data_IF_781355219690
#
_entry.id   IF_781355219690
#
_cell.length_a   1.000
_cell.length_b   1.000
_cell.length_c   1.000
_cell.angle_alpha   90.00
_cell.angle_beta   90.00
_cell.angle_gamma   90.00
#
_symmetry.space_group_name_H-M   'P 1'
#
loop_
_entity.id
_entity.type
_entity.pdbx_description
1 polymer ?
#
# COMPACT_ATOMS: atom_id res chain seq x y z
N UNK A 1 7.86 -7.40 -63.08
CA UNK A 1 9.23 -7.49 -63.18
C UNK A 1 9.69 -7.03 -61.56
N UNK A 2 10.58 -7.87 -61.25
CA UNK A 2 10.96 -7.77 -59.50
C UNK A 2 12.25 -7.13 -59.51
N UNK A 3 12.34 -5.85 -59.04
CA UNK A 3 13.30 -5.06 -58.58
C UNK A 3 14.03 -5.69 -57.14
N UNK A 4 15.70 -6.10 -57.10
CA UNK A 4 16.00 -6.60 -56.10
C UNK A 4 17.89 -5.66 -55.72
N UNK A 5 18.15 -5.37 -54.69
CA UNK A 5 19.34 -5.37 -54.52
C UNK A 5 20.00 -6.77 -53.65
N UNK A 6 20.65 -7.29 -54.14
CA UNK A 6 21.74 -8.29 -53.52
C UNK A 6 23.09 -7.91 -53.48
N UNK A 7 23.48 -7.73 -51.59
CA UNK A 7 24.33 -7.86 -51.30
C UNK A 7 25.23 -8.93 -50.58
N UNK A 8 26.15 -9.86 -51.31
CA UNK A 8 26.40 -11.35 -51.00
C UNK A 8 28.09 -11.31 -50.73
N UNK A 9 28.57 -12.08 -49.92
CA UNK A 9 30.05 -12.27 -49.41
C UNK A 9 30.08 -13.79 -49.50
N UNK A 10 30.73 -14.65 -50.13
CA UNK A 10 31.23 -15.61 -50.06
C UNK A 10 32.55 -16.04 -49.24
N UNK A 11 32.95 -15.97 -48.17
CA UNK A 11 34.24 -16.40 -47.87
C UNK A 11 33.93 -17.26 -46.25
N UNK A 12 34.92 -18.09 -46.13
CA UNK A 12 35.11 -18.97 -45.00
C UNK A 12 35.66 -18.18 -43.59
N UNK A 13 34.81 -17.40 -43.31
CA UNK A 13 35.14 -16.68 -41.97
C UNK A 13 33.67 -15.96 -41.57
N UNK A 14 33.71 -15.41 -40.00
CA UNK A 14 32.61 -15.13 -39.63
C UNK A 14 32.00 -13.61 -39.79
N UNK A 15 32.72 -13.00 -41.04
CA UNK A 15 32.41 -11.57 -41.56
C UNK A 15 31.17 -11.66 -42.02
N UNK A 16 29.77 -10.79 -42.31
CA UNK A 16 29.22 -10.80 -43.59
C UNK A 16 29.56 -9.48 -44.16
N UNK A 17 28.41 -9.64 -45.15
CA UNK A 17 28.87 -8.06 -46.12
C UNK A 17 27.71 -6.68 -45.82
N UNK A 18 28.57 -5.97 -45.67
CA UNK A 18 27.92 -4.25 -45.40
C UNK A 18 27.81 -3.64 -46.16
N UNK A 19 25.97 -2.78 -46.11
CA UNK A 19 25.77 -1.90 -46.60
C UNK A 19 26.63 -0.32 -45.97
N UNK A 20 27.20 0.79 -46.53
CA UNK A 20 27.86 1.33 -45.16
C UNK A 20 27.46 2.63 -45.85
N UNK A 21 26.86 3.37 -45.01
CA UNK A 21 26.46 4.97 -45.28
C UNK A 21 27.10 5.43 -44.26
N UNK A 22 28.21 6.82 -45.03
CA UNK A 22 29.07 7.42 -44.47
C UNK A 22 28.86 9.26 -44.78
N UNK A 23 29.36 10.02 -43.84
CA UNK A 23 29.44 11.45 -43.93
C UNK A 23 29.89 12.33 -43.20
N UNK A 24 30.47 13.10 -43.83
CA UNK A 24 32.04 14.35 -43.60
C UNK A 24 30.64 15.65 -44.26
N UNK A 25 31.42 16.26 -43.31
CA UNK A 25 31.06 17.94 -43.44
C UNK A 25 31.70 18.36 -44.29
N UNK A 26 32.76 17.88 -45.18
CA UNK A 26 33.60 19.02 -46.09
C UNK A 26 33.22 18.30 -47.71
N UNK A 27 33.23 19.57 -47.94
CA UNK A 27 32.54 20.27 -49.48
C UNK A 27 34.01 19.57 -50.39
N UNK A 28 34.30 18.62 -50.22
CA UNK A 28 35.83 17.88 -51.35
C UNK A 28 35.51 16.61 -50.50
N UNK A 29 35.92 15.72 -51.79
CA UNK A 29 36.20 14.37 -51.41
C UNK A 29 37.72 14.15 -50.71
N UNK A 30 37.60 12.93 -49.98
CA UNK A 30 38.84 12.39 -49.38
C UNK A 30 38.75 13.47 -47.77
N UNK A 31 38.07 14.57 -47.64
CA UNK A 31 38.34 15.01 -46.43
C UNK A 31 37.27 14.88 -45.44
N UNK A 32 38.05 14.75 -43.86
CA UNK A 32 37.45 14.21 -42.91
C UNK A 32 37.21 15.34 -42.06
N UNK A 33 36.43 15.75 -42.45
CA UNK A 33 35.53 17.22 -41.60
C UNK A 33 34.67 16.49 -40.62
N UNK A 34 34.78 16.75 -39.23
CA UNK A 34 33.90 16.08 -38.03
C UNK A 34 32.50 16.35 -38.35
N UNK A 35 31.31 16.07 -38.63
CA UNK A 35 29.98 15.59 -38.41
C UNK A 35 29.67 16.58 -37.26
N UNK A 36 28.60 16.80 -37.22
CA UNK A 36 27.56 17.27 -35.29
C UNK A 36 26.84 16.67 -35.36
N UNK A 37 26.31 17.26 -33.94
CA UNK A 37 24.94 17.05 -33.37
C UNK A 37 23.70 17.19 -34.46
N UNK A 38 22.97 15.88 -34.39
CA UNK A 38 21.93 16.28 -35.25
C UNK A 38 21.95 15.84 -36.67
N UNK A 39 23.20 15.81 -37.57
CA UNK A 39 23.43 15.49 -38.56
C UNK A 39 23.18 13.96 -38.97
N UNK A 40 22.13 13.96 -40.49
CA UNK A 40 21.80 12.53 -40.97
C UNK A 40 22.91 12.10 -41.64
N UNK A 41 23.48 11.02 -40.93
CA UNK A 41 24.61 9.84 -41.60
C UNK A 41 24.09 9.15 -42.41
N UNK A 42 22.66 8.85 -42.95
CA UNK A 42 22.18 7.75 -43.81
C UNK A 42 20.65 7.26 -43.51
N UNK A 43 20.08 7.47 -43.86
CA UNK A 43 18.81 6.69 -44.30
C UNK A 43 18.19 5.65 -44.83
N UNK A 44 17.46 4.79 -44.60
CA UNK A 44 16.36 3.89 -45.47
C UNK A 44 15.40 3.94 -45.87
N UNK A 45 14.48 4.71 -46.41
CA UNK A 45 13.23 5.73 -47.01
C UNK A 45 11.89 4.50 -47.94
N UNK A 46 11.10 4.24 -46.81
CA UNK A 46 9.72 3.59 -47.52
C UNK A 46 9.18 5.03 -48.43
N UNK A 47 9.15 4.75 -49.73
CA UNK A 47 7.86 5.64 -50.09
C UNK A 47 6.92 4.78 -50.90
N UNK A 48 5.54 5.06 -51.11
CA UNK A 48 4.82 4.73 -51.73
C UNK A 48 4.29 6.08 -52.98
N UNK A 49 3.57 5.58 -53.80
CA UNK A 49 2.77 5.99 -54.80
C UNK A 49 1.29 6.66 -54.41
N UNK A 50 0.75 7.56 -54.10
CA UNK A 50 -0.45 8.20 -53.30
C UNK A 50 -1.39 8.34 -55.15
N UNK A 51 -0.73 7.82 -56.06
CA UNK A 51 -1.84 8.66 -57.06
C UNK A 51 -1.45 9.48 -58.53
N UNK A 52 -0.28 10.40 -57.47
CA UNK A 52 0.12 11.40 -58.30
C UNK A 52 1.64 11.36 -58.50
N UNK A 53 2.44 11.21 -57.45
CA UNK A 53 3.85 10.15 -57.74
C UNK A 53 4.46 9.13 -56.82
N UNK A 54 5.90 8.77 -56.62
CA UNK A 54 6.22 7.95 -55.59
C UNK A 54 6.70 8.74 -54.83
N UNK A 55 6.83 9.38 -54.28
CA UNK A 55 7.50 10.40 -53.37
C UNK A 55 7.06 10.41 -51.93
N UNK A 56 5.74 9.99 -51.54
CA UNK A 56 5.38 10.51 -50.31
C UNK A 56 5.86 8.77 -49.69
N UNK A 57 6.58 9.52 -48.68
CA UNK A 57 7.44 8.70 -47.44
C UNK A 57 5.91 8.48 -46.96
N UNK A 58 6.30 7.39 -46.28
CA UNK A 58 5.29 6.53 -45.64
C UNK A 58 6.18 5.98 -44.28
N UNK A 59 7.42 5.86 -44.32
CA UNK A 59 8.42 5.37 -43.34
C UNK A 59 9.65 5.72 -43.27
N UNK A 60 10.30 5.65 -42.37
CA UNK A 60 12.09 5.99 -42.61
C UNK A 60 12.93 5.13 -41.27
N UNK A 61 14.03 4.83 -41.47
CA UNK A 61 15.32 4.35 -40.80
C UNK A 61 16.04 5.59 -41.02
N UNK A 62 16.40 5.73 -39.99
CA UNK A 62 17.67 7.25 -39.92
C UNK A 62 18.65 6.78 -39.04
N UNK A 63 19.86 6.67 -39.13
CA UNK A 63 21.19 6.95 -38.24
C UNK A 63 21.59 8.78 -38.41
N UNK A 64 21.76 9.05 -37.26
CA UNK A 64 21.86 10.34 -36.81
C UNK A 64 22.96 10.55 -35.75
N UNK A 65 23.70 11.71 -35.68
CA UNK A 65 24.61 11.90 -34.09
C UNK A 65 24.04 12.61 -33.37
N UNK A 66 23.98 12.29 -32.19
CA UNK A 66 23.01 12.50 -31.28
C UNK A 66 23.95 13.56 -30.43
N UNK A 67 24.94 13.84 -29.92
CA UNK A 67 25.82 14.03 -29.48
C UNK A 67 26.79 15.04 -30.20
N UNK A 68 28.06 16.04 -29.55
CA UNK A 68 29.40 16.76 -29.78
C UNK A 68 30.10 15.28 -30.57
N UNK A 69 30.72 14.86 -31.56
CA UNK A 69 31.57 14.09 -31.61
C UNK A 69 32.99 14.25 -31.44
N UNK A 70 33.98 13.32 -30.70
CA UNK A 70 35.65 13.68 -30.40
C UNK A 70 36.05 12.99 -30.93
N UNK A 71 37.29 13.12 -30.87
CA UNK A 71 38.34 12.04 -31.79
C UNK A 71 38.13 10.73 -31.72
N UNK A 72 37.81 9.72 -32.72
CA UNK A 72 37.56 8.65 -32.79
C UNK A 72 36.13 8.19 -31.91
N UNK A 73 35.19 9.36 -31.42
CA UNK A 73 34.11 9.02 -31.35
C UNK A 73 33.08 9.95 -31.86
N UNK A 74 31.92 8.79 -32.16
CA UNK A 74 30.64 9.14 -33.05
C UNK A 74 29.60 9.10 -32.09
N UNK A 75 29.04 9.85 -31.07
CA UNK A 75 27.81 9.36 -30.73
C UNK A 75 26.82 9.44 -31.22
N UNK A 76 26.41 8.13 -31.63
CA UNK A 76 25.12 7.94 -32.77
C UNK A 76 23.41 7.49 -32.15
N UNK A 77 22.73 8.20 -32.40
CA UNK A 77 20.91 7.46 -32.71
C UNK A 77 20.68 6.94 -33.77
N UNK A 78 19.49 5.99 -33.45
CA UNK A 78 19.18 4.96 -34.34
C UNK A 78 17.55 5.88 -34.54
N UNK A 79 16.68 6.23 -35.29
CA UNK A 79 15.34 6.87 -34.82
C UNK A 79 14.93 6.10 -36.20
N UNK A 80 13.14 5.69 -35.81
CA UNK A 80 12.22 5.11 -36.68
C UNK A 80 10.84 6.21 -36.81
N UNK A 81 10.73 6.31 -38.19
CA UNK A 81 9.38 7.07 -37.93
C UNK A 81 8.75 6.48 -39.16
N UNK A 82 7.50 6.99 -39.27
CA UNK A 82 6.00 6.86 -39.61
C UNK A 82 5.28 8.12 -40.13
N UNK A 83 4.79 7.91 -41.17
CA UNK A 83 3.80 9.06 -41.44
C UNK A 83 2.49 8.34 -41.16
N UNK A 84 1.84 9.69 -40.38
CA UNK A 84 0.31 9.41 -39.93
C UNK A 84 -0.68 9.89 -41.08
N UNK A 85 -1.65 9.07 -41.04
CA UNK A 85 -3.04 9.52 -42.08
C UNK A 85 -3.28 11.19 -42.13
N UNK A 86 -3.42 11.26 -43.79
CA UNK A 86 -3.09 12.65 -44.20
C UNK A 86 -1.80 13.55 -44.37
N UNK A 87 -0.71 12.65 -44.24
CA UNK A 87 0.38 12.92 -43.88
C UNK A 87 1.70 12.66 -44.81
N UNK A 88 2.39 12.94 -45.58
CA UNK A 88 3.22 12.36 -46.77
C UNK A 88 4.85 12.58 -45.90
N UNK A 89 5.17 13.13 -44.77
CA UNK A 89 6.34 12.84 -44.04
C UNK A 89 6.54 12.47 -42.66
N UNK A 90 7.36 11.78 -42.94
CA UNK A 90 7.08 10.34 -41.41
C UNK A 90 7.70 11.26 -39.87
N UNK A 91 7.41 11.00 -39.33
CA UNK A 91 7.54 12.24 -37.63
C UNK A 91 8.02 10.69 -37.03
N UNK A 92 9.16 11.12 -36.10
CA UNK A 92 9.81 10.09 -34.86
C UNK A 92 8.73 9.38 -33.85
N UNK A 93 8.48 8.17 -34.20
CA UNK A 93 8.07 7.68 -33.54
C UNK A 93 8.66 6.56 -32.47
N UNK A 94 9.59 6.31 -32.45
CA UNK A 94 11.00 5.62 -31.23
C UNK A 94 11.93 6.12 -31.85
N UNK A 95 13.06 5.90 -31.33
CA UNK A 95 14.88 6.00 -31.10
C UNK A 95 15.88 4.95 -29.78
N UNK A 96 16.81 4.77 -30.58
CA UNK A 96 17.92 4.14 -29.47
C UNK A 96 18.55 5.60 -29.53
N UNK A 97 18.97 5.88 -28.40
CA UNK A 97 20.06 7.05 -28.32
C UNK A 97 21.34 6.56 -27.78
N UNK A 98 22.03 7.45 -28.10
CA UNK A 98 23.78 7.44 -27.85
C UNK A 98 23.90 6.51 -26.44
N UNK A 99 22.81 6.66 -25.83
CA UNK A 99 22.94 5.68 -24.14
C UNK A 99 22.18 4.60 -23.96
N UNK A 100 21.95 4.37 -25.13
CA UNK A 100 20.97 2.88 -25.34
C UNK A 100 19.92 2.77 -25.36
N UNK A 101 19.05 3.77 -24.80
CA UNK A 101 17.93 3.85 -24.29
C UNK A 101 16.90 3.71 -25.46
N UNK A 102 15.69 3.24 -25.40
CA UNK A 102 14.64 2.72 -26.01
C UNK A 102 13.61 3.92 -25.37
N UNK A 103 13.39 5.37 -26.32
CA UNK A 103 12.28 5.91 -26.20
C UNK A 103 11.16 5.58 -27.45
N UNK A 104 9.90 5.42 -26.89
CA UNK A 104 8.91 5.21 -27.59
C UNK A 104 8.15 6.79 -27.44
N UNK A 105 7.82 7.76 -28.30
CA UNK A 105 6.95 8.84 -28.32
C UNK A 105 7.54 9.63 -27.63
N UNK A 106 8.93 9.82 -27.37
CA UNK A 106 9.60 10.95 -26.79
C UNK A 106 11.09 11.13 -27.37
N UNK A 107 11.44 12.12 -28.11
CA UNK A 107 13.19 12.64 -28.25
C UNK A 107 14.01 12.52 -27.39
N UNK A 108 13.50 12.83 -26.19
CA UNK A 108 14.74 13.61 -25.30
C UNK A 108 14.41 12.04 -23.83
N UNK A 109 15.04 11.28 -23.46
CA UNK A 109 15.01 10.85 -21.92
C UNK A 109 14.73 11.81 -20.54
N UNK A 110 13.90 11.95 -19.92
CA UNK A 110 13.62 12.15 -18.80
C UNK A 110 14.61 11.12 -17.26
N UNK A 111 15.54 12.13 -16.75
CA UNK A 111 16.78 11.61 -16.01
C UNK A 111 16.08 11.91 -14.57
N UNK A 112 15.14 13.01 -14.12
CA UNK A 112 14.74 13.43 -12.99
C UNK A 112 13.60 12.15 -12.34
N UNK A 113 13.86 11.49 -11.54
CA UNK A 113 12.67 10.34 -10.76
C UNK A 113 13.32 10.39 -9.20
N UNK A 114 12.18 9.75 -8.68
CA UNK A 114 12.12 9.50 -6.99
C UNK A 114 13.31 11.02 -6.01
N UNK A 115 12.81 11.65 -6.90
CA UNK A 115 13.40 13.25 -5.96
C UNK A 115 15.28 13.13 -5.64
N UNK A 116 16.00 12.23 -6.20
CA UNK A 116 17.37 11.71 -6.60
C UNK A 116 17.98 12.57 -7.20
N UNK A 117 17.68 13.54 -8.07
CA UNK A 117 18.42 14.36 -9.04
C UNK A 117 19.00 13.52 -10.34
N UNK A 118 19.14 12.40 -10.34
CA UNK A 118 19.80 11.34 -11.53
C UNK A 118 19.75 9.82 -11.17
N UNK A 119 18.82 9.15 -11.14
CA UNK A 119 18.79 7.86 -11.27
C UNK A 119 18.91 7.11 -12.42
N UNK A 120 20.12 6.65 -13.01
CA UNK A 120 20.61 6.19 -14.36
C UNK A 120 19.77 5.64 -14.74
N UNK A 121 19.52 6.28 -16.38
CA UNK A 121 18.48 6.77 -17.08
C UNK A 121 17.93 5.18 -17.62
N UNK A 122 16.48 5.20 -17.31
CA UNK A 122 15.54 4.29 -17.52
C UNK A 122 15.75 3.75 -19.13
N UNK A 123 16.06 2.78 -19.43
CA UNK A 123 16.34 1.65 -20.46
C UNK A 123 15.28 1.97 -21.41
N UNK A 124 14.11 1.51 -20.65
CA UNK A 124 13.00 1.69 -21.48
C UNK A 124 12.15 2.89 -20.63
N UNK A 125 11.35 3.79 -22.23
CA UNK A 125 10.88 4.75 -21.68
C UNK A 125 9.49 4.93 -22.75
N UNK A 126 8.08 4.97 -22.02
CA UNK A 126 7.44 5.02 -23.25
C UNK A 126 6.49 6.97 -22.39
N UNK A 127 6.15 7.60 -23.75
CA UNK A 127 5.26 8.64 -23.14
C UNK A 127 4.53 9.31 -24.60
N UNK A 128 3.65 10.25 -24.10
CA UNK A 128 2.14 10.59 -25.25
C UNK A 128 1.93 11.50 -24.48
N UNK A 129 2.25 12.61 -25.60
CA UNK A 129 1.59 14.04 -24.91
C UNK A 129 -0.24 13.91 -25.84
N UNK A 130 -1.05 14.96 -25.44
CA UNK A 130 -2.39 14.83 -25.90
C UNK A 130 -2.99 14.58 -24.51
N UNK A 131 -4.46 15.33 -24.71
CA UNK A 131 -5.28 15.76 -23.62
C UNK A 131 -6.60 14.50 -23.25
N UNK A 132 -6.22 13.01 -24.59
CA UNK A 132 -7.40 11.89 -24.10
C UNK A 132 -6.65 10.42 -24.59
N UNK A 133 -5.30 11.02 -24.32
CA UNK A 133 -4.82 9.67 -24.90
C UNK A 133 -3.74 9.01 -23.83
N UNK A 134 -3.15 8.09 -22.85
CA UNK A 134 -2.45 7.26 -22.24
C UNK A 134 -1.72 6.90 -22.72
N UNK A 135 -0.60 7.38 -21.89
CA UNK A 135 0.69 5.86 -22.81
C UNK A 135 0.58 4.29 -21.75
N UNK A 136 1.13 3.51 -22.20
CA UNK A 136 0.48 1.97 -21.91
C UNK A 136 0.92 0.96 -22.53
N UNK A 137 1.44 0.01 -21.54
CA UNK A 137 1.86 -0.88 -22.33
C UNK A 137 1.17 -2.33 -21.77
N UNK A 138 0.50 -2.98 -23.37
CA UNK A 138 0.01 -4.08 -22.57
C UNK A 138 0.12 -5.55 -23.00
N UNK A 139 -0.09 -6.19 -22.27
CA UNK A 139 0.85 -7.53 -22.01
C UNK A 139 -0.35 -8.12 -21.91
N UNK A 140 -0.77 -8.79 -22.82
CA UNK A 140 -1.70 -10.10 -22.92
C UNK A 140 -1.06 -11.52 -23.53
N UNK A 141 -1.57 -12.76 -22.34
CA UNK A 141 -1.89 -14.03 -23.16
C UNK A 141 -2.84 -14.58 -23.57
N UNK A 142 -2.96 -15.37 -24.89
CA UNK A 142 -3.48 -16.10 -25.32
C UNK A 142 -3.57 -17.51 -24.79
N UNK A 143 -3.79 -18.07 -24.00
CA UNK A 143 -3.70 -19.66 -23.84
C UNK A 143 -5.58 -20.04 -23.94
N UNK A 144 -5.77 -21.17 -24.78
CA UNK A 144 -6.07 -22.05 -25.17
C UNK A 144 -6.68 -23.39 -23.91
N UNK A 145 -6.36 -23.10 -22.97
CA UNK A 145 -5.96 -24.64 -22.00
C UNK A 145 -6.91 -23.77 -20.67
N UNK A 146 -7.61 -24.60 -20.02
CA UNK A 146 -7.80 -23.96 -18.77
C UNK A 146 -6.79 -24.29 -17.91
N UNK A 147 -5.90 -23.69 -17.55
CA UNK A 147 -4.54 -24.16 -16.89
C UNK A 147 -5.29 -23.61 -15.12
N UNK A 148 -4.85 -24.90 -14.65
CA UNK A 148 -4.87 -25.00 -12.94
C UNK A 148 -4.53 -24.01 -12.52
N UNK A 149 -5.13 -22.93 -10.94
CA UNK A 149 -4.83 -22.13 -10.65
C UNK A 149 -3.22 -21.38 -10.40
N UNK A 150 -2.17 -22.47 -10.46
CA UNK A 150 -1.36 -22.17 -9.87
C UNK A 150 -0.43 -22.61 -11.39
N UNK A 151 -0.84 -22.74 -12.32
CA UNK A 151 -0.27 -22.88 -13.73
C UNK A 151 0.54 -21.65 -14.00
N UNK A 152 1.67 -21.55 -13.81
CA UNK A 152 2.75 -20.30 -13.86
C UNK A 152 3.08 -20.04 -15.67
N UNK A 153 2.66 -20.63 -16.63
CA UNK A 153 2.90 -20.75 -18.06
C UNK A 153 1.81 -20.32 -18.85
N UNK A 154 0.67 -19.56 -18.32
CA UNK A 154 -0.50 -19.42 -18.93
C UNK A 154 -1.37 -17.82 -19.04
N UNK A 155 -0.66 -16.73 -18.23
CA UNK A 155 -0.59 -15.32 -17.25
C UNK A 155 0.22 -14.82 -18.11
N UNK A 156 -0.21 -13.79 -18.38
CA UNK A 156 0.20 -11.85 -19.01
C UNK A 156 0.83 -11.91 -17.66
N UNK A 157 2.11 -11.67 -17.75
CA UNK A 157 3.19 -11.23 -16.41
C UNK A 157 4.25 -10.34 -16.50
N UNK A 158 4.30 -9.24 -15.59
CA UNK A 158 5.66 -8.50 -15.11
C UNK A 158 6.38 -9.72 -14.46
N UNK A 159 7.68 -9.48 -14.58
CA UNK A 159 8.85 -10.15 -14.10
C UNK A 159 9.64 -8.73 -13.32
N UNK A 160 9.74 -8.56 -11.81
CA UNK A 160 10.68 -7.80 -11.14
C UNK A 160 11.72 -8.75 -10.95
N UNK A 161 12.76 -8.79 -10.86
CA UNK A 161 13.87 -9.61 -10.04
C UNK A 161 15.33 -8.73 -10.04
N UNK A 162 15.52 -9.43 -8.98
CA UNK A 162 17.17 -8.90 -8.71
C UNK A 162 18.33 -10.03 -8.60
N UNK A 163 19.53 -9.75 -8.65
CA UNK A 163 20.81 -10.44 -8.64
C UNK A 163 21.55 -9.31 -8.09
N UNK A 164 22.58 -9.99 -7.10
CA UNK A 164 23.67 -9.28 -6.60
C UNK A 164 24.64 -9.30 -7.51
N UNK A 165 24.64 -10.23 -8.62
CA UNK A 165 25.70 -9.92 -9.35
C UNK A 165 26.21 -8.38 -10.64
N UNK A 166 26.93 -8.25 -10.65
CA UNK A 166 27.31 -7.05 -11.10
C UNK A 166 27.81 -7.18 -13.37
N UNK A 167 27.39 -9.05 -13.36
CA UNK A 167 27.29 -8.77 -14.99
C UNK A 167 25.91 -9.77 -15.21
N UNK A 168 26.20 -8.85 -16.79
CA UNK A 168 24.92 -9.67 -16.71
C UNK A 168 24.60 -10.89 -17.54
N UNK A 169 23.65 -11.90 -16.64
CA UNK A 169 23.17 -12.91 -16.31
C UNK A 169 23.78 -13.85 -15.30
N UNK A 170 24.57 -13.11 -14.46
CA UNK A 170 24.98 -13.41 -12.83
C UNK A 170 23.77 -14.09 -12.19
N UNK A 171 24.25 -14.84 -11.18
CA UNK A 171 22.83 -15.59 -10.30
C UNK A 171 23.71 -15.28 -8.93
N UNK A 172 24.46 -14.35 -9.12
CA UNK A 172 24.85 -14.23 -7.62
C UNK A 172 23.29 -14.03 -6.38
N UNK A 173 23.38 -14.79 -5.04
CA UNK A 173 22.06 -14.61 -4.34
C UNK A 173 22.25 -13.51 -3.97
N UNK A 174 20.71 -13.00 -3.63
CA UNK A 174 20.28 -11.69 -2.99
C UNK A 174 20.41 -12.03 -1.40
N UNK A 175 20.45 -10.88 -0.34
CA UNK A 175 20.07 -11.18 1.03
C UNK A 175 19.41 -10.79 1.88
N UNK A 176 18.60 -10.94 3.06
CA UNK A 176 17.68 -10.17 3.84
C UNK A 176 17.85 -8.85 3.83
N UNK A 177 16.75 -8.05 3.52
CA UNK A 177 16.70 -6.88 3.36
C UNK A 177 16.57 -6.29 2.09
N UNK A 178 17.25 -7.04 1.24
CA UNK A 178 17.23 -6.21 -0.71
C UNK A 178 15.93 -6.40 -1.30
N UNK A 179 15.83 -5.16 -1.59
CA UNK A 179 14.60 -4.84 -3.15
C UNK A 179 14.45 -5.62 -3.81
N UNK A 180 14.09 -6.53 -4.51
CA UNK A 180 13.83 -7.73 -5.05
C UNK A 180 13.15 -6.64 -6.72
N UNK A 181 11.43 -5.79 -6.29
CA UNK A 181 11.43 -5.19 -7.52
C UNK A 181 10.59 -4.06 -6.62
N UNK A 182 9.78 -3.04 -7.59
CA UNK A 182 9.06 -1.71 -7.29
C UNK A 182 8.14 -1.70 -8.26
N UNK A 183 7.26 -1.38 -7.71
CA UNK A 183 6.07 -0.53 -8.58
C UNK A 183 5.66 0.61 -7.92
N UNK A 184 6.50 1.93 -8.44
CA UNK A 184 6.41 3.04 -7.94
C UNK A 184 5.41 4.40 -8.72
N UNK A 185 4.63 4.86 -8.14
CA UNK A 185 3.70 6.12 -8.30
C UNK A 185 4.47 7.32 -8.26
N UNK A 186 4.63 8.28 -9.10
CA UNK A 186 5.53 9.22 -9.17
C UNK A 186 4.32 10.32 -10.10
N UNK A 187 4.38 11.65 -9.03
CA UNK A 187 4.01 12.64 -9.69
C UNK A 187 5.08 13.68 -10.40
N UNK A 188 4.87 14.74 -11.15
CA UNK A 188 5.81 15.83 -11.47
C UNK A 188 5.43 16.82 -10.24
N UNK A 189 6.66 17.56 -9.54
CA UNK A 189 6.51 18.83 -8.99
C UNK A 189 6.48 20.02 -9.23
N UNK A 190 7.08 20.11 -10.70
CA UNK A 190 7.53 21.13 -11.43
C UNK A 190 8.76 21.08 -11.55
N UNK A 191 9.43 20.58 -10.98
CA UNK A 191 11.00 20.41 -11.45
C UNK A 191 11.99 18.67 -11.72
N UNK A 192 10.86 17.93 -10.49
CA UNK A 192 10.81 16.32 -10.84
C UNK A 192 10.05 15.25 -10.73
N UNK A 193 10.29 14.21 -11.19
CA UNK A 193 9.13 13.24 -10.44
C UNK A 193 9.40 12.86 -9.03
N UNK A 194 8.52 12.80 -8.35
CA UNK A 194 8.79 12.56 -6.30
C UNK A 194 7.62 11.71 -6.54
N UNK A 195 8.22 10.48 -5.88
CA UNK A 195 7.34 9.15 -5.56
C UNK A 195 5.88 9.54 -4.10
N UNK A 196 4.88 9.54 -4.77
CA UNK A 196 4.00 9.99 -4.40
C UNK A 196 3.42 8.44 -3.17
N UNK A 197 3.75 7.11 -3.95
CA UNK A 197 3.77 5.77 -3.37
C UNK A 197 4.23 4.58 -3.74
N UNK A 198 4.38 3.48 -3.38
CA UNK A 198 5.01 2.60 -4.09
C UNK A 198 4.52 0.61 -3.49
N UNK A 199 4.60 -0.23 -4.30
CA UNK A 199 4.38 -1.46 -4.22
C UNK A 199 5.76 -2.14 -4.01
N UNK A 200 6.62 -2.67 -2.95
CA UNK A 200 7.77 -2.74 -3.38
C UNK A 200 7.78 -4.43 -2.70
N UNK A 201 8.37 -5.59 -3.45
CA UNK A 201 9.31 -6.90 -2.84
C UNK A 201 9.94 -7.01 -2.56
N UNK A 202 10.51 -7.39 -1.41
CA UNK A 202 11.78 -7.98 -0.47
C UNK A 202 12.26 -9.42 0.29
N UNK A 203 13.46 -9.39 0.06
CA UNK A 203 14.21 -10.45 0.12
C UNK A 203 13.88 -10.44 2.26
N UNK A 204 13.14 -11.21 2.98
CA UNK A 204 13.12 -10.76 3.99
C UNK A 204 13.63 -11.82 5.25
N UNK A 205 14.25 -12.87 4.89
CA UNK A 205 15.30 -13.66 5.07
C UNK A 205 16.19 -13.94 4.73
N UNK A 206 17.09 -14.74 5.34
CA UNK A 206 18.23 -15.12 4.39
C UNK A 206 17.57 -16.47 3.15
N UNK A 207 17.85 -16.64 1.57
CA UNK A 207 17.49 -17.08 0.97
C UNK A 207 18.43 -18.65 0.65
N UNK A 208 17.95 -19.85 0.04
CA UNK A 208 17.86 -20.99 0.22
C UNK A 208 17.68 -21.40 -1.33
N UNK A 209 18.64 -22.82 -1.28
CA UNK A 209 18.22 -23.15 -2.76
C UNK A 209 16.35 -23.84 -3.18
N UNK A 210 16.06 -23.21 -4.08
CA UNK A 210 14.64 -22.87 -4.37
C UNK A 210 13.77 -22.38 -3.01
N UNK A 211 14.29 -21.58 -2.19
CA UNK A 211 13.12 -20.97 -0.63
C UNK A 211 14.06 -19.45 -1.91
N UNK A 212 12.80 -18.85 -1.26
CA UNK A 212 12.93 -17.46 -1.56
C UNK A 212 11.91 -16.76 -0.33
N UNK A 213 12.17 -16.01 0.77
CA UNK A 213 11.97 -15.64 1.61
C UNK A 213 11.04 -14.58 1.52
N UNK A 214 9.53 -13.90 1.14
CA UNK A 214 9.46 -12.81 0.78
C UNK A 214 8.66 -12.19 1.34
N UNK A 215 8.75 -10.57 1.58
CA UNK A 215 7.56 -9.46 2.07
C UNK A 215 7.14 -8.76 1.36
N UNK A 216 6.13 -8.15 1.17
CA UNK A 216 5.42 -7.07 -0.01
C UNK A 216 5.03 -6.00 1.27
N UNK A 217 5.56 -4.67 0.63
CA UNK A 217 5.40 -3.53 1.10
C UNK A 217 4.65 -2.39 0.56
N UNK A 218 3.98 -1.56 1.62
CA UNK A 218 2.95 -1.01 0.91
C UNK A 218 3.76 0.25 1.35
N UNK A 219 4.29 1.70 0.48
CA UNK A 219 4.54 2.74 0.98
C UNK A 219 3.31 4.16 0.48
N UNK A 220 3.68 5.27 1.23
CA UNK A 220 2.90 6.26 0.76
C UNK A 220 3.76 7.76 1.20
N UNK A 221 4.00 8.41 0.55
CA UNK A 221 4.56 9.97 1.11
C UNK A 221 3.14 11.03 1.44
N UNK A 222 3.84 11.34 2.91
CA UNK A 222 2.71 12.45 3.46
C UNK A 222 3.48 13.58 3.16
N UNK A 223 2.31 14.90 3.08
CA UNK A 223 1.85 15.99 3.09
C UNK A 223 3.58 16.79 3.66
N UNK A 224 3.94 17.60 2.47
CA UNK A 224 5.11 18.03 2.54
C UNK A 224 6.15 17.34 2.82
N UNK A 225 6.57 16.07 2.51
CA UNK A 225 7.33 15.03 2.49
C UNK A 225 8.10 14.91 1.02
N UNK A 226 9.11 14.94 0.46
CA UNK A 226 10.00 14.07 -0.69
C UNK A 226 10.39 12.75 -0.60
N UNK A 227 10.18 11.63 0.42
CA UNK A 227 10.18 10.49 0.85
C UNK A 227 9.04 9.57 1.19
N UNK A 228 8.23 8.38 0.41
CA UNK A 228 7.58 7.48 1.19
C UNK A 228 8.07 7.00 2.52
N UNK A 229 7.19 6.74 3.60
CA UNK A 229 7.13 5.47 4.11
C UNK A 229 6.53 4.52 4.57
N UNK A 230 7.23 3.75 4.95
CA UNK A 230 5.65 2.21 4.79
C UNK A 230 4.69 2.24 5.69
N UNK A 231 3.38 2.05 4.87
CA UNK A 231 2.47 2.17 5.77
C UNK A 231 1.63 0.61 6.07
N UNK A 232 1.75 -0.24 5.44
CA UNK A 232 1.50 -1.85 5.85
C UNK A 232 2.52 -2.70 5.03
N UNK A 233 2.77 -4.13 5.41
CA UNK A 233 3.09 -4.98 4.97
C UNK A 233 2.65 -6.68 5.18
N UNK A 234 3.28 -7.33 4.11
CA UNK A 234 2.89 -8.53 5.02
C UNK A 234 4.28 -9.21 4.06
N UNK A 235 4.56 -9.70 5.64
CA UNK A 235 5.54 -11.28 5.72
C UNK A 235 5.95 -12.33 4.99
N UNK A 236 6.80 -12.75 5.09
CA UNK A 236 7.01 -14.42 4.72
C UNK A 236 6.03 -14.95 5.19
N UNK A 237 6.24 -15.01 6.84
CA UNK A 237 5.09 -15.64 7.86
C UNK A 237 3.52 -15.62 7.22
N UNK A 238 3.37 -14.72 6.42
CA UNK A 238 1.89 -14.30 6.14
C UNK A 238 1.42 -13.00 7.43
N UNK A 239 2.15 -12.51 8.31
CA UNK A 239 1.53 -11.62 9.16
C UNK A 239 1.50 -10.33 8.45
N UNK A 240 0.17 -9.80 8.03
CA UNK A 240 -0.50 -8.22 8.13
C UNK A 240 0.01 -7.23 9.36
N UNK A 241 1.24 -6.84 8.82
CA UNK A 241 1.56 -5.93 9.67
C UNK A 241 1.03 -3.89 9.10
N UNK A 242 0.55 -3.71 9.83
CA UNK A 242 0.01 -1.85 9.45
C UNK A 242 0.90 -1.19 10.18
N UNK A 243 1.61 -0.31 9.57
CA UNK A 243 2.55 0.72 10.15
C UNK A 243 1.92 1.76 11.25
N UNK A 244 2.97 1.81 12.77
CA UNK A 244 2.18 2.62 13.85
C UNK A 244 2.00 4.00 13.86
N UNK A 245 2.65 4.42 12.30
CA UNK A 245 2.26 5.89 12.03
C UNK A 245 -0.03 6.01 11.17
N UNK A 246 -0.16 4.90 12.24
CA UNK A 246 -1.44 5.39 11.69
C UNK A 246 -2.45 6.80 12.59
N UNK A 247 -1.94 8.11 11.88
CA UNK A 247 -2.75 9.43 12.45
C UNK A 247 -3.77 9.04 11.68
N UNK A 248 -5.15 8.82 11.30
CA UNK A 248 -6.33 8.62 11.04
C UNK A 248 -6.54 7.90 9.73
N UNK A 249 -6.60 6.96 9.48
CA UNK A 249 -7.70 6.24 8.91
C UNK A 249 -9.04 7.14 8.78
N UNK A 250 -9.23 8.27 8.46
CA UNK A 250 -10.64 8.94 7.73
C UNK A 250 -11.03 9.55 9.63
N UNK A 251 -11.39 10.60 9.76
CA UNK A 251 -11.74 10.96 10.71
C UNK A 251 -13.28 10.37 11.09
N UNK A 252 -13.48 9.71 12.11
CA UNK A 252 -15.30 9.16 12.08
C UNK A 252 -16.13 10.77 12.29
N UNK A 253 -16.90 10.47 12.03
CA UNK A 253 -17.77 12.02 12.42
C UNK A 253 -18.22 11.87 13.51
N UNK A 254 -17.35 11.70 14.51
CA UNK A 254 -17.68 11.53 15.99
C UNK A 254 -15.95 12.30 16.85
N UNK A 255 -15.39 12.82 15.74
CA UNK A 255 -14.10 13.78 16.46
C UNK A 255 -13.34 12.95 16.98
N UNK A 256 -13.20 12.06 17.17
CA UNK A 256 -11.61 11.03 17.83
C UNK A 256 -10.91 11.07 17.10
N UNK A 257 -9.72 12.05 17.13
CA UNK A 257 -8.49 11.45 16.56
C UNK A 257 -7.38 10.93 17.04
N UNK A 258 -7.65 9.55 16.70
CA UNK A 258 -6.84 8.42 17.05
C UNK A 258 -7.17 7.21 15.77
N UNK A 259 -6.20 7.30 15.26
CA UNK A 259 -5.70 6.19 14.51
C UNK A 259 -6.13 5.05 14.22
N UNK A 260 -7.13 3.32 13.72
CA UNK A 260 -7.45 2.56 13.92
C UNK A 260 -7.97 1.95 12.55
N UNK A 261 -8.05 0.62 12.90
CA UNK A 261 -9.04 0.07 11.65
C UNK A 261 -10.19 0.09 11.63
N UNK A 262 -10.70 0.75 10.87
CA UNK A 262 -12.38 1.04 10.65
C UNK A 262 -12.91 -0.65 9.68
N UNK A 263 -13.28 -1.15 10.08
CA UNK A 263 -13.85 -2.23 9.57
C UNK A 263 -15.71 -1.97 8.83
N UNK A 264 -15.90 -1.26 8.49
CA UNK A 264 -17.55 -1.13 8.03
C UNK A 264 -18.00 -2.40 6.99
N UNK A 265 -19.19 -3.01 7.63
CA UNK A 265 -19.57 -4.44 6.66
C UNK A 265 -20.28 -3.05 5.82
N UNK A 266 -20.80 -3.55 4.12
CA UNK A 266 -21.54 -2.84 3.10
C UNK A 266 -22.91 -3.12 3.27
N UNK A 267 -23.26 -4.18 3.80
CA UNK A 267 -25.36 -4.61 3.96
C UNK A 267 -25.22 -4.34 5.20
N UNK A 268 -26.18 -4.74 5.98
CA UNK A 268 -27.26 -4.34 7.19
C UNK A 268 -27.68 -6.07 6.81
N UNK A 269 -26.91 -6.98 7.78
CA UNK A 269 -27.34 -8.19 7.98
C UNK A 269 -26.50 -9.84 8.48
N UNK A 270 -25.94 -9.57 9.55
CA UNK A 270 -25.44 -10.57 9.94
C UNK A 270 -23.73 -10.62 10.03
N UNK A 271 -23.05 -9.95 9.54
CA UNK A 271 -21.53 -9.93 9.46
C UNK A 271 -21.00 -9.41 10.41
N UNK A 272 -20.32 -10.40 11.45
CA UNK A 272 -19.67 -9.55 11.82
C UNK A 272 -17.80 -9.37 11.47
N UNK A 273 -18.10 -7.80 11.89
CA UNK A 273 -16.52 -7.17 11.19
C UNK A 273 -15.33 -7.53 11.89
N UNK A 274 -15.60 -8.52 13.05
CA UNK A 274 -14.79 -8.96 13.91
C UNK A 274 -14.70 -10.11 13.98
N UNK A 275 -14.11 -11.56 13.78
CA UNK A 275 -14.36 -12.66 13.82
C UNK A 275 -13.50 -13.40 14.68
N UNK A 276 -13.23 -13.54 16.02
CA UNK A 276 -12.73 -14.21 16.95
C UNK A 276 -12.55 -15.58 16.45
N UNK A 277 -12.14 -16.27 15.67
CA UNK A 277 -11.83 -18.36 15.56
C UNK A 277 -10.81 -18.78 16.78
N UNK A 278 -11.02 -19.90 17.42
CA UNK A 278 -10.47 -20.75 18.16
C UNK A 278 -10.11 -22.10 17.25
N UNK A 279 -8.67 -22.20 16.30
CA UNK A 279 -8.66 -23.80 16.31
C UNK A 279 -8.34 -24.90 17.02
N UNK A 280 -8.21 -24.75 18.28
CA UNK A 280 -8.06 -25.19 19.48
C UNK A 280 -9.17 -24.86 20.65
N UNK A 281 -9.81 -26.21 21.30
CA UNK A 281 -10.39 -26.25 22.61
C UNK A 281 -10.27 -25.64 24.08
N UNK A 282 -8.27 -25.04 23.54
CA UNK A 282 -8.09 -24.38 25.02
C UNK A 282 -8.34 -23.05 24.38
N UNK A 283 -8.49 -22.32 25.57
CA UNK A 283 -8.33 -20.83 25.74
C UNK A 283 -8.01 -19.78 25.00
N UNK A 284 -8.56 -19.42 23.90
CA UNK A 284 -7.63 -18.56 23.00
C UNK A 284 -8.31 -17.20 23.63
N UNK A 285 -7.32 -15.84 23.08
CA UNK A 285 -7.41 -14.48 23.59
C UNK A 285 -7.91 -14.16 22.14
N UNK A 286 -9.42 -13.87 21.54
CA UNK A 286 -10.15 -13.29 20.88
C UNK A 286 -9.37 -11.92 20.30
N UNK A 287 -9.38 -10.91 21.60
CA UNK A 287 -9.12 -9.27 21.85
C UNK A 287 -8.56 -9.20 22.87
N UNK A 288 -7.40 -8.83 22.93
CA UNK A 288 -6.39 -8.11 24.18
C UNK A 288 -6.68 -6.37 24.30
N UNK A 289 -6.76 -6.11 25.44
CA UNK A 289 -6.52 -4.52 25.38
C UNK A 289 -5.40 -4.07 26.66
N UNK A 290 -4.43 -3.51 25.96
CA UNK A 290 -3.66 -3.33 26.76
C UNK A 290 -2.86 -1.58 26.68
N UNK A 291 -2.31 -1.39 27.75
CA UNK A 291 -1.54 0.02 27.51
C UNK A 291 -0.07 0.29 28.12
N UNK A 292 0.60 0.87 27.96
CA UNK A 292 2.46 1.36 28.42
C UNK A 292 2.29 0.10 29.70
N UNK A 293 1.44 0.42 30.58
CA UNK A 293 1.30 -0.15 31.97
C UNK A 293 0.94 -1.39 31.98
N UNK A 294 0.86 -2.10 31.14
CA UNK A 294 0.79 -3.56 30.56
C UNK A 294 -0.94 -4.15 29.75
N UNK A 295 -0.75 -5.06 30.59
CA UNK A 295 -2.72 -5.84 29.74
C UNK A 295 -3.38 -5.23 30.70
N UNK A 296 -4.73 -4.81 30.25
CA UNK A 296 -6.13 -4.24 31.20
C UNK A 296 -7.07 -5.19 30.70
N UNK A 297 -7.26 -5.92 30.13
CA UNK A 297 -8.71 -6.64 29.86
C UNK A 297 -8.42 -7.62 28.64
N UNK A 298 -9.23 -8.71 28.78
CA UNK A 298 -9.48 -9.56 27.07
C UNK A 298 -10.79 -9.83 27.15
N UNK A 299 -10.87 -10.44 25.73
CA UNK A 299 -12.58 -11.54 25.23
C UNK A 299 -11.26 -12.40 25.04
N UNK A 300 -11.93 -13.77 26.07
CA UNK A 300 -11.12 -15.04 25.93
C UNK A 300 -12.36 -16.26 25.26
N UNK A 301 -12.12 -16.53 24.42
CA UNK A 301 -12.81 -17.67 23.38
C UNK A 301 -12.84 -19.28 24.53
N UNK A 302 -13.72 -19.90 25.45
CA UNK A 302 -12.92 -20.70 26.11
C UNK A 302 -14.13 -22.00 25.45
N UNK A 303 -13.91 -22.92 25.96
CA UNK A 303 -14.16 -24.67 25.39
C UNK A 303 -15.97 -25.06 25.45
N UNK A 304 -16.41 -23.41 25.94
CA UNK A 304 -17.59 -23.82 26.51
C UNK A 304 -18.35 -22.56 26.56
N UNK A 305 -17.63 -21.53 26.75
CA UNK A 305 -18.12 -19.90 27.16
C UNK A 305 -17.48 -18.70 26.18
N UNK A 306 -17.48 -17.42 26.37
CA UNK A 306 -16.93 -16.53 26.15
C UNK A 306 -16.34 -15.87 27.56
N UNK A 307 -15.34 -15.46 27.66
CA UNK A 307 -15.46 -15.01 29.40
C UNK A 307 -14.51 -13.09 28.82
N UNK A 308 -14.82 -12.53 29.73
CA UNK A 308 -15.09 -10.76 29.52
C UNK A 308 -13.74 -10.42 30.70
N UNK A 309 -12.44 -10.49 30.69
CA UNK A 309 -11.39 -10.16 31.53
C UNK A 309 -11.25 -8.94 31.86
N UNK A 310 -11.34 -8.24 33.44
CA UNK A 310 -10.41 -7.03 33.39
C UNK A 310 -9.58 -7.54 34.17
N UNK A 311 -8.51 -6.94 34.45
CA UNK A 311 -6.99 -7.49 35.31
C UNK A 311 -7.47 -6.65 36.93
N UNK A 312 -7.50 -7.60 37.80
CA UNK A 312 -7.50 -7.89 39.31
C UNK A 312 -6.69 -8.46 39.88
N UNK A 313 -5.78 -8.26 39.53
CA UNK A 313 -4.70 -8.85 40.46
C UNK A 313 -4.32 -8.10 41.46
N UNK A 314 -4.23 -8.90 43.15
CA UNK A 314 -4.12 -7.98 44.05
C UNK A 314 -2.64 -7.41 44.30
N UNK A 315 -1.31 -8.07 43.65
CA UNK A 315 -0.40 -6.63 43.27
C UNK A 315 -0.48 -5.97 42.83
N UNK A 316 -1.40 -5.19 41.79
CA UNK A 316 -1.84 -3.92 41.31
C UNK A 316 -2.83 -3.06 42.13
N UNK A 317 -2.74 -3.72 43.52
CA UNK A 317 -3.96 -2.57 44.12
C UNK A 317 -3.07 -2.13 45.27
N UNK A 318 -3.33 -1.08 45.59
CA UNK A 318 -2.58 -0.78 47.45
C UNK A 318 -3.98 0.12 47.83
N UNK A 319 -3.89 -0.17 49.75
CA UNK A 319 -4.67 0.83 50.13
C UNK A 319 -6.10 0.09 49.75
N UNK A 320 -5.56 -1.47 50.16
CA UNK A 320 -7.45 -2.11 50.08
C UNK A 320 -8.04 -2.15 51.33
N UNK A 321 -8.87 -1.43 51.64
CA UNK A 321 -10.02 -1.46 52.87
C UNK A 321 -11.40 -2.32 52.36
N UNK A 322 -11.98 -2.71 53.42
CA UNK A 322 -13.62 -3.28 53.27
C UNK A 322 -14.36 -2.11 53.07
N UNK A 323 -15.47 -3.26 52.27
CA UNK A 323 -16.08 -1.64 51.50
C UNK A 323 -17.82 -1.72 52.78
N UNK A 324 -17.92 -0.62 53.48
CA UNK A 324 -18.54 -0.23 54.36
C UNK A 324 -19.69 0.56 53.86
N UNK A 325 -21.18 0.78 54.51
CA UNK A 325 -22.13 1.64 54.27
C UNK A 325 -22.35 1.71 52.93
N UNK A 326 -22.52 0.24 52.52
CA UNK A 326 -22.91 -0.18 51.28
C UNK A 326 -24.65 0.09 50.97
N UNK A 327 -25.05 -0.46 51.88
CA UNK A 327 -26.96 -0.34 51.81
C UNK A 327 -27.05 1.14 51.72
N UNK A 328 -26.58 1.99 52.55
CA UNK A 328 -26.74 3.83 52.47
C UNK A 328 -26.76 4.27 50.55
N UNK A 329 -25.73 3.83 50.06
CA UNK A 329 -25.40 4.02 49.27
C UNK A 329 -26.12 3.63 47.98
N UNK A 330 -26.29 2.01 47.93
CA UNK A 330 -27.34 1.23 47.19
C UNK A 330 -28.88 1.77 47.40
N UNK A 331 -29.59 2.86 48.09
CA UNK A 331 -30.63 3.57 48.19
C UNK A 331 -30.51 4.65 47.48
N UNK A 332 -29.06 5.45 47.08
CA UNK A 332 -29.07 6.13 46.19
C UNK A 332 -29.22 5.94 44.84
N UNK A 333 -28.93 5.41 44.73
CA UNK A 333 -28.89 4.69 43.13
C UNK A 333 -30.41 4.73 42.71
N UNK A 334 -31.01 5.17 41.52
CA UNK A 334 -32.21 5.80 40.61
C UNK A 334 -32.15 4.66 39.84
N UNK A 335 -32.67 3.18 40.05
CA UNK A 335 -32.94 2.63 38.59
C UNK A 335 -34.28 2.81 37.91
N UNK A 336 -34.02 3.09 36.48
CA UNK A 336 -34.78 3.04 35.46
C UNK A 336 -35.40 2.57 34.85
N UNK A 337 -36.75 3.01 34.02
CA UNK A 337 -37.21 2.15 32.46
C UNK A 337 -37.59 2.87 31.70
N UNK A 338 -36.40 2.67 30.42
CA UNK A 338 -36.47 4.07 29.66
C UNK A 338 -36.92 3.07 27.97
N UNK A 339 -36.66 3.64 26.77
CA UNK A 339 -36.22 3.43 25.69
C UNK A 339 -35.60 4.34 24.92
N UNK A 340 -34.41 3.96 24.51
CA UNK A 340 -33.54 5.49 23.55
C UNK A 340 -34.88 5.35 22.45
N UNK A 341 -34.10 7.01 21.96
CA UNK A 341 -34.77 7.46 20.77
C UNK A 341 -34.43 6.88 19.54
N UNK A 342 -35.63 7.11 18.93
CA UNK A 342 -36.33 5.63 18.12
C UNK A 342 -36.14 4.18 18.26
N UNK A 343 -35.68 3.83 19.76
CA UNK A 343 -36.39 2.79 19.42
C UNK A 343 -37.46 2.45 20.48
N UNK A 344 -38.28 1.63 19.98
CA UNK A 344 -39.40 1.26 20.79
C UNK A 344 -39.29 0.37 22.01
N UNK A 345 -38.28 -0.51 21.97
CA UNK A 345 -37.90 -1.32 22.86
C UNK A 345 -37.47 -0.80 24.34
N UNK A 346 -38.54 -1.10 25.43
CA UNK A 346 -38.14 -0.57 26.82
C UNK A 346 -36.95 -1.31 27.22
N UNK A 347 -35.99 -0.95 28.51
CA UNK A 347 -35.05 -1.54 29.12
C UNK A 347 -35.11 -0.65 30.12
N UNK A 348 -34.12 -1.56 31.54
CA UNK A 348 -33.88 -1.11 32.87
C UNK A 348 -32.87 -1.03 32.84
N UNK A 349 -32.18 -0.03 33.25
CA UNK A 349 -31.31 0.82 33.32
C UNK A 349 -30.42 1.55 34.28
N UNK A 350 -30.05 2.65 34.01
CA UNK A 350 -29.41 3.89 35.12
C UNK A 350 -29.23 5.05 34.01
N UNK A 351 -29.56 5.77 34.50
CA UNK A 351 -28.87 7.35 33.76
C UNK A 351 -27.30 7.52 34.43
N UNK A 352 -26.59 7.67 33.45
CA UNK A 352 -24.83 7.94 33.74
C UNK A 352 -24.58 8.98 34.67
N UNK A 353 -25.42 10.02 34.68
CA UNK A 353 -25.02 11.12 35.38
C UNK A 353 -25.50 10.65 37.09
N UNK A 354 -26.65 10.10 37.10
CA UNK A 354 -27.24 9.96 38.49
C UNK A 354 -26.50 8.71 39.20
N UNK A 355 -26.02 7.71 38.34
CA UNK A 355 -24.84 6.76 38.86
C UNK A 355 -23.52 7.68 39.42
N UNK A 356 -23.11 8.20 38.60
CA UNK A 356 -21.76 8.72 39.02
C UNK A 356 -21.83 9.30 40.46
N UNK A 357 -22.69 10.03 40.57
CA UNK A 357 -22.75 10.50 42.34
C UNK A 357 -22.96 9.86 43.10
N UNK A 358 -23.22 8.08 42.67
CA UNK A 358 -22.88 7.25 43.70
C UNK A 358 -21.61 6.55 43.76
N UNK A 359 -21.59 6.18 42.33
CA UNK A 359 -20.11 4.83 41.72
C UNK A 359 -19.66 5.80 40.68
N UNK A 360 -18.90 6.64 40.97
CA UNK A 360 -18.22 7.56 39.94
C UNK A 360 -17.43 6.59 38.96
N UNK A 361 -16.71 5.80 39.42
CA UNK A 361 -15.94 4.66 38.79
C UNK A 361 -16.77 3.84 37.72
N UNK A 362 -17.71 3.66 37.37
CA UNK A 362 -18.72 3.41 36.57
C UNK A 362 -19.15 3.96 36.00
N UNK A 363 -18.73 5.53 35.90
CA UNK A 363 -19.37 6.16 34.50
C UNK A 363 -17.94 6.57 33.47
N UNK A 364 -17.92 7.15 32.35
CA UNK A 364 -17.20 7.09 31.48
C UNK A 364 -18.05 8.75 31.02
N UNK A 365 -17.13 9.73 29.92
CA UNK A 365 -17.27 10.77 29.54
C UNK A 365 -18.15 12.11 30.72
N UNK A 366 -18.07 13.29 30.52
CA UNK A 366 -18.30 14.46 31.17
C UNK A 366 -19.97 14.38 30.86
N UNK A 367 -20.59 15.01 31.96
CA UNK A 367 -22.31 15.34 31.98
C UNK A 367 -22.61 16.44 30.95
N UNK A 368 -23.53 16.26 30.29
CA UNK A 368 -23.39 17.52 29.43
C UNK A 368 -22.51 18.09 28.06
N UNK A 369 -21.35 17.29 27.52
CA UNK A 369 -20.09 17.60 26.91
C UNK A 369 -20.54 17.63 25.75
N UNK A 370 -20.03 18.32 24.97
CA UNK A 370 -20.08 19.09 23.45
C UNK A 370 -18.60 18.93 23.04
N UNK A 371 -18.50 18.04 21.84
CA UNK A 371 -17.48 18.39 21.11
C UNK A 371 -16.99 19.66 20.48
N UNK A 372 -16.14 20.46 19.67
CA UNK A 372 -15.35 21.42 19.45
C UNK A 372 -16.69 21.85 17.98
N UNK A 373 -17.53 20.82 17.41
CA UNK A 373 -18.20 21.41 16.56
C UNK A 373 -19.83 21.51 17.38
N UNK A 374 -19.78 21.66 18.32
CA UNK A 374 -21.43 21.78 19.46
C UNK A 374 -21.80 20.45 19.14
N UNK A 375 -21.73 19.37 18.85
CA UNK A 375 -22.23 18.30 19.19
C UNK A 375 -22.29 17.61 20.22
N UNK A 376 -23.34 16.99 21.28
CA UNK A 376 -23.23 15.69 22.43
C UNK A 376 -22.30 14.97 22.28
N UNK A 377 -21.25 14.52 23.15
CA UNK A 377 -20.45 13.40 23.38
C UNK A 377 -21.55 12.80 24.93
N UNK A 378 -21.57 11.46 24.42
CA UNK A 378 -22.48 11.09 25.17
C UNK A 378 -21.79 10.08 25.98
N UNK A 379 -22.35 10.23 27.57
CA UNK A 379 -21.54 9.82 28.74
C UNK A 379 -21.94 8.02 28.89
N UNK A 380 -21.07 7.22 28.96
CA UNK A 380 -21.17 5.61 29.12
C UNK A 380 -21.25 5.23 30.15
N UNK A 381 -22.10 3.94 30.59
CA UNK A 381 -22.03 2.97 32.44
C UNK A 381 -21.41 1.79 32.00
N UNK A 382 -20.30 1.32 32.64
CA UNK A 382 -20.51 0.16 32.81
C UNK A 382 -20.67 -0.44 34.47
N UNK A 383 -21.87 -1.06 33.80
CA UNK A 383 -22.55 -1.30 35.39
C UNK A 383 -22.17 -2.64 35.96
N UNK A 384 -21.20 -2.94 35.34
CA UNK A 384 -19.95 -4.64 36.27
C UNK A 384 -19.41 -3.67 37.47
N UNK A 385 -19.30 -2.05 37.44
CA UNK A 385 -18.48 -1.84 38.29
C UNK A 385 -19.87 -1.47 39.94
N UNK A 386 -21.08 -1.97 39.73
CA UNK A 386 -22.23 -1.82 40.81
C UNK A 386 -21.86 -3.18 41.58
N UNK A 387 -21.76 -3.79 40.72
CA UNK A 387 -21.70 -5.30 41.61
C UNK A 387 -20.37 -5.65 42.85
N UNK A 388 -19.30 -4.73 42.99
CA UNK A 388 -19.00 -4.96 44.49
C UNK A 388 -19.54 -4.30 45.42
N UNK A 389 -20.64 -3.11 45.18
CA UNK A 389 -21.79 -2.50 46.02
C UNK A 389 -22.79 -3.35 46.08
N UNK A 390 -23.19 -3.97 45.28
CA UNK A 390 -24.43 -4.66 45.39
C UNK A 390 -24.11 -5.98 46.28
N UNK A 391 -22.57 -6.47 45.82
CA UNK A 391 -22.39 -8.11 46.72
C UNK A 391 -22.34 -6.97 48.72
N UNK A 392 -22.25 -5.80 48.61
CA UNK A 392 -21.61 -5.68 50.20
C UNK A 392 -22.90 -5.06 50.85
N UNK A 393 -23.49 -4.39 50.02
CA UNK A 393 -25.20 -4.01 50.23
C UNK A 393 -25.83 -5.51 50.73
N UNK A 394 -25.91 -6.31 49.90
CA UNK A 394 -26.35 -7.90 50.45
C UNK A 394 -25.87 -8.44 51.65
N UNK A 395 -24.26 -8.41 51.49
CA UNK A 395 -23.50 -8.55 53.35
C UNK A 395 -23.69 -7.95 54.48
N UNK A 396 -24.00 -6.72 54.21
CA UNK A 396 -24.42 -6.06 55.49
C UNK A 396 -25.75 -6.27 55.57
N UNK A 397 -26.79 -6.63 54.51
CA UNK A 397 -28.65 -6.88 55.24
C UNK A 397 -28.54 -8.22 56.03
N UNK A 398 -28.00 -9.12 54.83
CA UNK A 398 -28.09 -10.57 55.38
C UNK A 398 -27.29 -10.47 56.88
N UNK A 399 -26.27 -9.61 57.18
CA UNK A 399 -26.03 -9.81 58.94
C UNK A 399 -27.11 -9.30 59.54
N UNK A 400 -27.71 -7.72 59.37
CA UNK A 400 -28.35 -7.31 59.83
C UNK A 400 -29.90 -8.13 60.29
N UNK A 401 -30.17 -8.89 59.44
CA UNK A 401 -31.26 -9.49 59.26
C UNK A 401 -30.59 -11.10 60.78
N UNK A 402 -29.69 -11.43 60.28
CA UNK A 402 -29.63 -12.70 61.37
C UNK A 402 -29.17 -12.36 62.65
N UNK A 403 -28.80 -10.79 62.66
CA UNK A 403 -29.01 -10.15 64.34
C UNK A 403 -30.44 -9.72 64.84
N UNK A 404 -31.43 -9.63 63.66
CA UNK A 404 -32.59 -9.19 64.25
C UNK A 404 -33.34 -10.83 64.56
N UNK A 405 -32.62 -11.75 63.92
CA UNK A 405 -33.80 -13.34 64.50
C UNK A 405 -32.79 -14.04 65.23
N UNK A 406 -31.77 -13.23 65.65
CA UNK A 406 -31.55 -13.85 67.13
C UNK A 406 -32.05 -13.23 68.33
N UNK A 407 -32.11 -11.56 68.23
CA UNK A 407 -32.46 -11.14 69.06
C UNK A 407 -34.15 -11.35 68.96
N UNK A 408 -34.92 -12.17 68.27
CA UNK A 408 -36.10 -12.03 68.20
C UNK A 408 -36.43 -13.83 68.78
N UNK A 409 -35.43 -14.70 68.50
CA UNK A 409 -35.21 -16.24 69.36
C UNK A 409 -34.78 -15.57 70.64
N UNK A 410 -33.93 -14.96 71.06
CA UNK A 410 -33.77 -14.31 72.12
C UNK A 410 -35.05 -13.87 73.31
N UNK A 411 -36.48 -13.07 72.73
CA UNK A 411 -37.23 -12.21 73.17
C UNK A 411 -38.41 -13.46 73.51
N UNK A 412 -38.35 -14.76 72.69
CA UNK A 412 -39.84 -15.82 72.82
C UNK A 412 -39.16 -16.96 73.50
N UNK A 413 -37.72 -17.17 74.03
CA UNK A 413 -37.41 -17.72 74.98
C UNK A 413 -37.24 -17.39 76.04
#
# INVERSE_FOLDING_TARGET
ATASLSIRRDANSSSGPLLIFGKSRSGALGNNVSVASGDNIGSIVFAAADGTDVSSQCAEIKAQIDATPGSNDTPGRLVFMTASDGSNAPTEAMRIDSSRRLLVGATSARDKWNNSGSIGANLLQVERAGNANAAAISITANSGTSSPANAVGAAARVLLGRTRGTSVGSNTVVASGDVLGDVSFQGMDGSEFVEAASIQGFCDATPGANDMPGRLVFYTTANGASTSTERMRITHGGIISIADAFSSIGTPSSGVANGGILIRPTTVQDNCPFLGESSTTSNSVALLFANPNGVRGSIVIQSGSTAYNTTSDYRLKENVIDLDGAIDRVKQLAPKRFNFINDEKTIDGFLAHEAATVVPESVTGTHNEIDAKGNPVYQGIDTSKLVPLLTAALQEEIAKREALEARIAALEG
#
